data_IF_534860772550
#
_entry.id   IF_534860772550
#
_cell.length_a   1.000
_cell.length_b   1.000
_cell.length_c   1.000
_cell.angle_alpha   90.00
_cell.angle_beta   90.00
_cell.angle_gamma   90.00
#
_symmetry.space_group_name_H-M   'P 1'
#
loop_
_entity.id
_entity.type
_entity.pdbx_description
1 polymer ?
#
# COMPACT_ATOMS: atom_id res chain seq x y z
N UNK A 1 0.39 -14.34 13.86
CA UNK A 1 -0.04 -14.53 12.75
C UNK A 1 -0.80 -15.70 11.98
N UNK A 2 -1.80 -15.57 11.98
CA UNK A 2 -2.30 -17.05 11.65
C UNK A 2 -2.31 -18.00 10.03
N UNK A 3 -2.44 -19.02 10.11
CA UNK A 3 -2.29 -19.63 8.55
C UNK A 3 -3.41 -18.93 7.18
N UNK A 4 -4.45 -18.96 8.35
CA UNK A 4 -5.39 -18.27 7.75
C UNK A 4 -5.33 -17.08 7.03
N UNK A 5 -5.14 -16.29 7.89
CA UNK A 5 -4.30 -14.46 7.40
C UNK A 5 -3.38 -14.22 6.24
N UNK A 6 -2.39 -15.45 6.47
CA UNK A 6 -1.16 -15.32 5.34
C UNK A 6 -2.25 -15.39 4.00
N UNK A 7 -3.08 -16.63 3.79
CA UNK A 7 -3.43 -16.91 2.75
C UNK A 7 -4.02 -15.96 2.20
N UNK A 8 -4.99 -15.48 3.12
CA UNK A 8 -5.87 -14.29 2.53
C UNK A 8 -5.34 -13.30 2.29
N UNK A 9 -3.35 -12.46 2.94
CA UNK A 9 -2.44 -11.40 2.73
C UNK A 9 -2.16 -11.60 1.43
N UNK A 10 -1.30 -13.18 0.86
CA UNK A 10 -1.54 -13.72 -0.38
C UNK A 10 -2.12 -13.48 -1.52
N UNK A 11 -3.29 -14.07 -1.32
CA UNK A 11 -4.51 -13.48 -2.06
C UNK A 11 -4.71 -11.97 -2.52
N UNK A 12 -4.52 -11.16 -1.62
CA UNK A 12 -5.39 -9.83 -1.65
C UNK A 12 -3.82 -9.20 -2.53
N UNK A 13 -2.55 -9.64 -2.29
CA UNK A 13 -1.10 -9.30 -3.37
C UNK A 13 -1.40 -9.94 -4.38
N UNK A 14 -1.72 -11.24 -4.71
CA UNK A 14 -2.11 -11.59 -6.37
C UNK A 14 -2.51 -10.96 -6.93
N UNK A 15 -3.92 -10.74 -6.54
CA UNK A 15 -5.03 -9.61 -6.68
C UNK A 15 -4.29 -8.31 -7.64
N UNK A 16 -3.54 -7.34 -6.27
CA UNK A 16 -2.82 -6.51 -6.82
C UNK A 16 -1.64 -6.09 -7.95
N UNK A 17 -0.54 -7.04 -7.55
CA UNK A 17 0.63 -7.60 -8.68
C UNK A 17 0.68 -8.81 -9.28
N UNK A 18 -0.39 -9.68 -9.32
CA UNK A 18 -0.02 -10.70 -10.13
C UNK A 18 0.29 -12.09 -9.86
N UNK A 19 -0.19 -12.94 -9.98
CA UNK A 19 -0.34 -14.53 -9.93
C UNK A 19 1.07 -15.07 -10.09
N UNK A 20 1.83 -14.15 -10.59
CA UNK A 20 3.52 -14.96 -10.81
C UNK A 20 4.93 -14.70 -10.38
N UNK A 21 4.52 -14.16 -9.00
CA UNK A 21 5.32 -13.49 -8.06
C UNK A 21 5.03 -14.28 -6.38
N UNK A 22 6.26 -14.93 -5.79
CA UNK A 22 6.22 -15.44 -4.47
C UNK A 22 6.83 -14.02 -3.44
N UNK A 23 5.42 -13.95 -2.86
CA UNK A 23 4.95 -12.25 -1.49
C UNK A 23 5.46 -12.77 -0.56
N UNK A 24 6.43 -11.96 0.16
CA UNK A 24 7.26 -12.15 1.40
C UNK A 24 6.35 -11.03 2.33
N UNK A 25 6.18 -11.00 4.07
CA UNK A 25 6.19 -10.38 4.64
C UNK A 25 7.05 -10.44 5.71
N UNK A 26 7.98 -9.07 5.86
CA UNK A 26 8.91 -8.86 7.28
C UNK A 26 8.44 -7.92 8.34
N UNK A 27 8.56 -7.94 9.36
CA UNK A 27 8.24 -7.50 10.53
C UNK A 27 9.20 -6.53 11.13
N UNK A 28 9.93 -5.84 10.97
CA UNK A 28 10.51 -4.60 11.60
C UNK A 28 9.93 -4.42 13.22
N UNK A 29 10.79 -4.13 14.07
CA UNK A 29 10.27 -3.64 15.39
C UNK A 29 11.80 -2.70 15.90
N UNK A 30 11.07 -1.33 15.75
CA UNK A 30 12.43 -0.22 16.55
C UNK A 30 11.56 -0.68 18.36
N UNK A 31 12.71 -1.36 18.96
CA UNK A 31 12.02 -1.51 20.51
C UNK A 31 11.42 -2.38 21.33
N UNK A 32 10.81 -3.07 20.13
CA UNK A 32 9.48 -3.96 20.54
C UNK A 32 8.59 -3.33 21.26
N UNK A 33 8.41 -1.81 20.98
CA UNK A 33 7.01 -1.06 20.86
C UNK A 33 6.36 -0.97 19.50
N UNK A 34 7.44 -0.46 18.75
CA UNK A 34 6.76 -0.25 17.45
C UNK A 34 6.96 -1.06 16.38
N UNK A 35 6.00 -1.60 15.70
CA UNK A 35 6.05 -2.39 14.80
C UNK A 35 5.67 -2.05 13.03
N UNK A 36 6.24 -2.48 12.29
CA UNK A 36 6.13 -2.13 10.46
C UNK A 36 6.16 -3.51 9.82
N UNK A 37 5.08 -3.26 9.04
CA UNK A 37 5.19 -4.84 8.35
C UNK A 37 5.76 -4.22 6.81
N UNK A 38 6.58 -5.03 6.24
CA UNK A 38 7.01 -4.44 4.37
C UNK A 38 6.65 -5.98 4.19
N UNK A 39 5.53 -5.27 3.00
CA UNK A 39 5.38 -6.81 1.67
C UNK A 39 6.33 -6.70 0.95
N UNK A 40 6.75 -7.40 0.72
CA UNK A 40 8.32 -7.58 -0.84
C UNK A 40 7.89 -8.78 -1.91
N UNK A 41 8.63 -8.53 -2.71
CA UNK A 41 8.44 -9.69 -3.83
C UNK A 41 9.63 -10.17 -3.48
N UNK A 42 10.43 -11.74 -3.62
CA UNK A 42 11.25 -12.25 -4.17
C UNK A 42 11.87 -12.12 -5.69
N UNK A 43 12.78 -11.27 -5.55
CA UNK A 43 13.67 -10.77 -7.03
C UNK A 43 14.96 -11.39 -6.87
N UNK A 44 15.75 -11.85 -7.33
CA UNK A 44 17.16 -12.50 -7.59
C UNK A 44 17.66 -12.84 -5.90
N UNK A 45 16.90 -13.49 -5.37
CA UNK A 45 17.46 -14.00 -3.70
C UNK A 45 17.33 -12.47 -2.99
N UNK A 46 16.69 -11.22 -3.42
CA UNK A 46 16.31 -9.84 -2.33
C UNK A 46 14.95 -9.43 -2.34
N UNK A 47 14.44 -9.39 -0.96
CA UNK A 47 13.39 -8.54 -1.19
C UNK A 47 13.56 -6.95 -1.74
N UNK A 48 12.67 -7.39 -2.93
CA UNK A 48 12.10 -6.27 -3.46
C UNK A 48 10.96 -5.59 -2.83
N UNK A 49 10.97 -4.37 -2.09
CA UNK A 49 9.84 -3.62 -1.27
C UNK A 49 8.30 -3.13 -2.68
N UNK A 50 7.49 -3.57 -1.85
CA UNK A 50 5.96 -3.03 -2.58
C UNK A 50 5.53 -2.20 -1.75
N UNK A 51 4.94 -2.11 -0.38
CA UNK A 51 4.81 -1.49 0.75
C UNK A 51 5.25 -1.68 2.30
N UNK A 52 4.45 -0.80 2.79
CA UNK A 52 4.73 -1.22 3.83
C UNK A 52 3.66 -0.22 4.76
N UNK A 53 3.27 -0.80 6.18
CA UNK A 53 2.39 -0.40 6.81
C UNK A 53 3.47 0.83 7.39
N UNK A 54 2.30 1.80 7.88
CA UNK A 54 3.13 2.62 9.19
C UNK A 54 3.31 1.93 10.54
N UNK A 55 3.73 2.76 10.90
CA UNK A 55 4.57 2.18 12.43
C UNK A 55 3.18 2.12 13.24
N UNK A 56 2.72 0.93 14.04
CA UNK A 56 1.58 0.25 14.69
C UNK A 56 2.37 -0.02 16.34
N UNK A 57 1.60 0.74 17.50
CA UNK A 57 1.34 -0.45 18.29
C UNK A 57 1.12 -1.35 18.81
N UNK A 58 2.58 -2.23 18.67
CA UNK A 58 2.55 -3.79 18.99
C UNK A 58 2.24 -4.75 17.49
N UNK A 59 2.48 -5.82 17.21
CA UNK A 59 2.49 -6.40 15.91
C UNK A 59 1.57 -6.81 15.59
N UNK A 60 0.29 -6.95 16.25
CA UNK A 60 -1.12 -7.85 16.05
C UNK A 60 -1.42 -6.31 15.47
N UNK A 61 -1.62 -5.00 15.77
CA UNK A 61 -1.78 -3.85 15.18
C UNK A 61 -1.38 -3.44 13.68
N UNK A 62 -0.30 -4.14 13.25
CA UNK A 62 0.14 -4.02 11.98
C UNK A 62 0.13 -5.00 11.37
N UNK A 63 -0.35 -6.02 11.66
CA UNK A 63 -1.25 -7.33 10.99
C UNK A 63 -2.42 -6.79 10.01
N UNK A 64 -3.06 -6.20 11.49
CA UNK A 64 -4.49 -5.78 10.92
C UNK A 64 -4.54 -4.44 10.01
N UNK A 65 -3.47 -3.40 10.22
CA UNK A 65 -3.30 -2.50 8.87
C UNK A 65 -2.85 -3.15 8.07
N UNK A 66 -1.94 -4.23 7.77
CA UNK A 66 -1.75 -4.72 6.57
C UNK A 66 -3.11 -5.35 6.01
N UNK A 67 -3.13 -5.79 6.41
CA UNK A 67 -4.51 -6.81 6.35
C UNK A 67 -6.10 -5.73 5.53
N UNK A 68 -6.02 -4.31 6.55
CA UNK A 68 -6.95 -3.82 6.00
C UNK A 68 -6.38 -2.63 4.58
N UNK A 69 -5.39 -2.29 4.53
CA UNK A 69 -4.56 -1.87 3.50
C UNK A 69 -4.63 -2.88 2.36
N UNK A 70 -4.20 -3.56 2.52
CA UNK A 70 -4.25 -4.54 1.03
C UNK A 70 -6.04 -5.66 0.58
N UNK A 71 -6.84 -5.47 1.64
CA UNK A 71 -7.78 -5.61 1.21
C UNK A 71 -8.67 -4.44 0.34
N UNK A 72 -8.35 -3.45 0.64
CA UNK A 72 -8.93 -2.35 -0.04
C UNK A 72 -8.33 -2.00 -1.15
N UNK A 73 -7.03 -1.92 -1.49
CA UNK A 73 -6.19 -1.90 -2.53
C UNK A 73 -6.66 -3.14 -3.59
N UNK A 74 -7.19 -4.51 -2.78
CA UNK A 74 -7.44 -5.34 -3.77
C UNK A 74 -8.96 -5.01 -4.26
N UNK A 75 -10.12 -5.16 -3.37
CA UNK A 75 -10.97 -4.46 -4.02
C UNK A 75 -11.06 -3.32 -4.92
N UNK A 76 -9.86 -2.61 -5.20
CA UNK A 76 -9.81 -1.10 -5.90
C UNK A 76 -9.23 -1.93 -7.20
N UNK A 77 -8.22 -2.54 -7.35
CA UNK A 77 -7.74 -2.97 -8.46
C UNK A 77 -8.70 -3.64 -9.55
N UNK A 78 -9.84 -5.00 -8.67
CA UNK A 78 -10.95 -5.54 -8.95
C UNK A 78 -12.04 -5.14 -9.19
N UNK A 79 -12.23 -3.94 -9.24
CA UNK A 79 -12.97 -3.05 -9.69
C UNK A 79 -12.54 -1.67 -10.71
N UNK A 80 -11.65 -1.55 -11.31
CA UNK A 80 -10.71 -0.93 -12.36
C UNK A 80 -11.12 0.31 -11.89
N UNK A 81 -11.67 0.70 -11.16
CA UNK A 81 -11.81 2.06 -10.86
C UNK A 81 -10.68 3.31 -10.29
N UNK A 82 -10.67 4.29 -10.78
CA UNK A 82 -9.47 4.96 -9.92
C UNK A 82 -10.27 5.11 -8.56
N UNK A 83 -8.47 4.81 -7.12
CA UNK A 83 -9.04 5.19 -6.02
C UNK A 83 -9.55 6.63 -5.53
N UNK A 84 -10.75 6.46 -4.66
CA UNK A 84 -11.09 7.61 -4.33
C UNK A 84 -10.30 8.15 -3.15
N UNK A 85 -10.25 9.35 -2.91
CA UNK A 85 -8.90 9.61 -1.45
C UNK A 85 -9.60 9.02 -0.24
N UNK A 86 -10.39 8.70 -0.01
CA UNK A 86 -10.86 7.93 1.08
C UNK A 86 -10.07 6.40 1.38
N UNK A 87 -9.95 5.98 -0.02
CA UNK A 87 -9.12 4.51 -0.20
C UNK A 87 -7.71 4.85 0.11
N UNK A 88 -7.63 6.09 -1.12
CA UNK A 88 -5.55 6.41 -1.40
C UNK A 88 -5.23 6.41 0.84
N UNK A 89 -6.21 7.16 1.10
CA UNK A 89 -6.06 7.83 2.76
C UNK A 89 -6.03 6.25 3.89
N UNK A 90 -7.05 5.72 3.61
CA UNK A 90 -7.22 4.28 4.32
C UNK A 90 -5.90 3.17 3.84
N UNK A 91 -5.41 3.58 2.52
CA UNK A 91 -4.15 2.47 1.67
C UNK A 91 -2.74 3.12 2.72
N UNK A 92 -2.55 4.49 2.11
CA UNK A 92 -1.39 5.27 2.35
C UNK A 92 -1.38 6.26 3.90
N UNK A 93 -2.67 6.35 4.22
CA UNK A 93 -2.61 7.51 5.07
C UNK A 93 -2.03 7.22 6.63
N UNK A 94 -1.67 5.68 6.79
CA UNK A 94 -1.42 5.17 8.15
C UNK A 94 -2.57 5.27 8.95
N UNK A 95 -2.26 4.11 10.23
CA UNK A 95 -2.87 3.79 11.08
C UNK A 95 -3.54 5.26 12.13
N UNK A 96 -2.87 6.16 11.88
CA UNK A 96 -3.75 7.54 12.65
C UNK A 96 -3.99 8.72 11.11
N UNK A 97 -4.05 8.66 10.05
CA UNK A 97 -3.87 9.46 9.19
C UNK A 97 -3.00 10.42 8.94
N UNK A 98 -1.45 10.65 10.14
CA UNK A 98 -0.50 11.28 9.61
C UNK A 98 -0.08 11.60 8.56
N UNK A 99 -0.13 10.49 7.31
CA UNK A 99 0.39 11.00 6.28
C UNK A 99 -0.61 11.10 5.10
N UNK A 100 -1.78 12.05 5.78
CA UNK A 100 -3.10 12.85 5.08
C UNK A 100 -2.63 13.83 4.22
N UNK A 101 -1.83 15.00 4.99
CA UNK A 101 -1.20 16.30 4.71
C UNK A 101 -0.26 15.83 3.11
N UNK A 102 0.65 14.98 3.56
CA UNK A 102 1.43 13.89 2.14
C UNK A 102 0.61 13.88 0.72
N UNK A 103 -0.48 12.92 1.18
CA UNK A 103 -0.93 12.54 0.18
C UNK A 103 -1.75 13.48 -0.47
N UNK A 104 -2.46 14.81 -0.03
CA UNK A 104 -3.12 15.60 -0.41
C UNK A 104 -2.36 16.37 -1.35
N UNK A 105 -1.16 16.75 -0.91
CA UNK A 105 -0.12 17.27 -1.59
C UNK A 105 0.67 16.33 -3.03
N UNK A 106 0.77 15.63 -3.08
CA UNK A 106 1.22 14.55 -3.79
C UNK A 106 -0.39 14.34 -5.13
N UNK A 107 -1.66 14.46 -4.54
CA UNK A 107 -2.71 14.56 -5.43
C UNK A 107 -2.86 16.00 -6.07
N UNK A 108 -2.41 16.80 -5.25
CA UNK A 108 -2.49 18.26 -6.10
C UNK A 108 -1.27 18.77 -7.15
N UNK A 109 -0.25 18.35 -6.91
CA UNK A 109 1.42 18.59 -7.64
C UNK A 109 1.05 17.15 -8.76
N UNK A 110 0.28 16.10 -8.50
CA UNK A 110 0.47 14.92 -9.86
C UNK A 110 -1.05 15.92 -10.95
N UNK A 111 -2.09 16.40 -10.32
CA UNK A 111 -3.26 16.91 -10.93
C UNK A 111 -2.16 18.45 -11.37
N UNK A 112 -1.73 18.87 -11.13
CA UNK A 112 -1.37 20.32 -11.79
C UNK A 112 -0.73 19.63 -13.35
N UNK A 113 0.65 18.68 -12.85
CA UNK A 113 0.94 18.03 -13.55
C UNK A 113 0.76 17.53 -14.87
N UNK A 114 -0.69 17.83 -14.94
CA UNK A 114 -1.24 16.40 -15.48
C UNK A 114 -2.02 17.84 -16.62
N UNK A 115 -2.18 18.67 -16.04
CA UNK A 115 -3.08 20.06 -16.57
C UNK A 115 -1.69 20.63 -17.60
N UNK A 116 -0.73 20.71 -17.24
CA UNK A 116 0.37 21.13 -18.05
C UNK A 116 0.32 20.33 -19.52
N UNK A 117 0.42 19.18 -18.86
CA UNK A 117 0.74 18.23 -20.04
C UNK A 117 -0.15 17.91 -21.14
N UNK A 118 -1.71 18.58 -20.69
CA UNK A 118 -2.70 18.33 -21.54
C UNK A 118 -2.41 19.81 -22.33
N UNK A 119 -2.24 20.89 -21.63
CA UNK A 119 -1.71 22.20 -22.31
C UNK A 119 -0.54 21.95 -23.31
N UNK A 120 0.39 21.69 -23.32
CA UNK A 120 1.24 21.45 -23.86
C UNK A 120 0.95 20.46 -25.42
N UNK A 121 0.45 19.02 -25.01
CA UNK A 121 0.05 18.36 -26.24
C UNK A 121 -1.48 18.99 -26.78
N UNK A 122 -1.59 19.97 -26.69
CA UNK A 122 -2.76 20.83 -27.74
C UNK A 122 -2.21 21.89 -28.54
N UNK A 123 -1.12 22.08 -28.74
CA UNK A 123 -0.21 22.82 -29.40
C UNK A 123 0.29 22.25 -30.78
N UNK A 124 -0.48 21.54 -31.37
CA UNK A 124 0.19 21.07 -33.08
C UNK A 124 -1.35 21.26 -33.81
#
# INVERSE_FOLDING_TARGET
>A
MSSDQCKRLEGYCKTIWGEGDDYEFDVETDDYEYYQIFVGREQDGRLCPLTATSVCCGEESAWRDLERMLQVWATQVETGKPMTKEQKLTIFGGPRGDLRDVIELVDRVLAEKLLESMVDGNCS
#
